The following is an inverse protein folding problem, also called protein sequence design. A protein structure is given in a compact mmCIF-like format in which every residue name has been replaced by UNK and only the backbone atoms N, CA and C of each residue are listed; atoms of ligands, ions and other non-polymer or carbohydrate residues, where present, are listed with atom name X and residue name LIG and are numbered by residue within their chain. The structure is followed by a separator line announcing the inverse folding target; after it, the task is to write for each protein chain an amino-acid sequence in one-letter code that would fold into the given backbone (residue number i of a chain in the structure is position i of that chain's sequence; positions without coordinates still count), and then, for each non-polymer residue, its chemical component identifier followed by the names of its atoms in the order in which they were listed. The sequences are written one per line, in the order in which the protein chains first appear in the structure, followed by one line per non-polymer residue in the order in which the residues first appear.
data_IF_938191845836
#
_entry.id   IF_938191845836
#
_cell.length_a   1.000
_cell.length_b   1.000
_cell.length_c   1.000
_cell.angle_alpha   90.00
_cell.angle_beta   90.00
_cell.angle_gamma   90.00
#
_symmetry.space_group_name_H-M   'P 1'
#
loop_
_entity.id
_entity.type
_entity.pdbx_description
1 polymer ?
#
# COMPACT_ATOMS: atom_id res chain seq x y z
N UNK A 1 -31.25 37.20 -1.21
CA UNK A 1 -31.09 35.79 -1.81
C UNK A 1 -29.36 35.42 -1.64
N UNK A 2 -28.69 34.47 -0.78
CA UNK A 2 -27.35 34.62 -0.89
C UNK A 2 -27.07 33.26 -0.36
N UNK A 3 -26.79 32.41 -1.38
CA UNK A 3 -26.42 30.90 -1.33
C UNK A 3 -24.79 31.03 -0.62
N UNK A 4 -24.36 30.16 -0.02
CA UNK A 4 -22.98 29.87 0.23
C UNK A 4 -22.29 29.20 -0.44
N UNK A 5 -21.41 28.74 -1.35
CA UNK A 5 -20.79 28.20 -2.30
C UNK A 5 -20.29 27.45 -1.68
N UNK A 6 -20.78 25.78 -0.94
CA UNK A 6 -20.11 25.18 -0.46
C UNK A 6 -19.34 24.35 -1.60
N UNK A 7 -18.33 24.67 -1.79
CA UNK A 7 -16.91 24.28 -2.31
C UNK A 7 -16.84 23.06 -1.66
N UNK A 8 -16.96 21.56 -2.50
CA UNK A 8 -16.39 20.47 -1.57
C UNK A 8 -14.57 20.52 -1.47
N UNK A 9 -14.52 20.40 -0.24
CA UNK A 9 -13.86 20.00 0.66
C UNK A 9 -13.04 19.06 -0.15
N UNK A 10 -11.89 19.34 -0.50
CA UNK A 10 -10.33 18.87 -0.86
C UNK A 10 -10.51 17.62 -0.59
N UNK A 11 -11.24 16.44 -1.70
CA UNK A 11 -10.93 15.25 -1.55
C UNK A 11 -9.20 15.13 -1.68
N UNK A 12 -8.58 15.15 -0.28
CA UNK A 12 -6.73 15.00 -0.52
C UNK A 12 -6.68 14.03 -1.61
N UNK A 13 -5.80 13.84 -2.37
CA UNK A 13 -5.14 13.07 -3.42
C UNK A 13 -4.84 12.12 -2.25
N UNK A 14 -5.32 11.24 -2.48
CA UNK A 14 -4.94 10.05 -2.23
C UNK A 14 -3.19 10.08 -2.62
N UNK A 15 -2.39 10.33 -1.05
CA UNK A 15 -1.00 10.65 -1.06
C UNK A 15 -0.16 9.39 -2.26
N UNK A 16 0.12 10.28 -3.51
CA UNK A 16 0.93 9.71 -4.48
C UNK A 16 1.94 8.38 -3.62
N UNK A 17 1.98 7.22 -4.22
CA UNK A 17 2.50 5.96 -3.57
C UNK A 17 3.85 6.40 -3.50
N UNK A 18 4.69 5.53 -3.51
CA UNK A 18 6.08 6.16 -3.25
C UNK A 18 6.80 5.23 -4.50
N UNK A 19 7.34 6.49 -4.94
CA UNK A 19 7.92 5.92 -6.62
C UNK A 19 8.39 4.07 -6.52
N UNK A 20 9.19 4.16 -5.29
CA UNK A 20 10.05 2.65 -5.34
C UNK A 20 8.44 1.22 -5.24
N UNK A 21 7.37 1.44 -4.55
CA UNK A 21 5.96 1.07 -4.33
C UNK A 21 5.42 0.82 -5.84
N UNK A 22 5.18 1.84 -6.51
CA UNK A 22 4.91 1.98 -7.70
C UNK A 22 5.34 1.39 -8.26
N UNK A 23 7.12 1.05 -8.82
CA UNK A 23 7.98 0.33 -9.76
C UNK A 23 7.67 -1.36 -9.20
N UNK A 24 7.49 -1.25 -7.73
CA UNK A 24 7.52 -2.95 -7.86
C UNK A 24 6.22 -3.45 -8.40
N UNK A 25 4.99 -2.93 -8.53
CA UNK A 25 3.93 -3.37 -8.61
C UNK A 25 3.87 -3.10 -10.33
N UNK A 26 4.38 -2.32 -11.07
CA UNK A 26 4.82 -2.80 -12.13
C UNK A 26 5.40 -3.98 -12.65
N UNK A 27 6.85 -4.06 -12.05
CA UNK A 27 7.57 -5.00 -12.45
C UNK A 27 6.47 -6.28 -12.69
N UNK A 28 5.63 -6.47 -10.77
CA UNK A 28 5.37 -7.40 -10.80
C UNK A 28 3.86 -7.55 -11.93
N UNK A 29 3.57 -6.62 -12.30
CA UNK A 29 2.54 -6.71 -13.24
C UNK A 29 2.54 -7.27 -14.65
N UNK A 30 4.32 -6.71 -14.75
CA UNK A 30 4.52 -7.30 -16.10
C UNK A 30 4.72 -8.70 -16.73
N UNK A 31 5.18 -9.28 -15.20
CA UNK A 31 5.53 -11.20 -14.96
C UNK A 31 3.91 -11.46 -14.63
N UNK A 32 2.46 -10.71 -15.02
CA UNK A 32 0.91 -11.37 -14.66
C UNK A 32 1.07 -11.38 -13.08
N UNK A 33 2.13 -11.46 -12.19
CA UNK A 33 1.97 -11.36 -11.14
C UNK A 33 1.07 -10.79 -10.06
N UNK A 34 -0.07 -10.83 -9.44
CA UNK A 34 -1.10 -9.93 -8.73
C UNK A 34 -0.71 -10.21 -7.34
N UNK A 35 -0.33 -8.93 -6.56
CA UNK A 35 0.49 -9.40 -5.21
C UNK A 35 -1.25 -9.57 -4.43
N UNK A 36 -1.42 -10.41 -3.08
CA UNK A 36 -1.81 -10.32 -2.46
C UNK A 36 -2.58 -8.87 -1.57
N UNK A 37 -4.18 -8.62 -1.79
CA UNK A 37 -4.48 -7.41 -0.43
C UNK A 37 -3.67 -7.54 0.38
N UNK A 38 -3.46 -8.44 1.02
CA UNK A 38 -2.16 -8.41 2.29
C UNK A 38 -0.86 -7.67 2.36
N UNK A 39 -0.10 -8.01 1.02
CA UNK A 39 1.01 -7.97 0.67
C UNK A 39 1.01 -6.09 0.16
N UNK A 40 -0.39 -5.60 -0.86
CA UNK A 40 -0.72 -4.53 -0.91
C UNK A 40 -0.59 -3.38 0.72
N UNK A 41 -1.15 -3.96 1.36
CA UNK A 41 -1.31 -3.28 2.78
C UNK A 41 -0.43 -2.77 3.53
N UNK A 42 1.01 -4.14 3.51
CA UNK A 42 2.09 -4.11 3.88
C UNK A 42 2.91 -2.72 2.76
N UNK A 43 2.76 -2.61 1.83
CA UNK A 43 3.18 -1.75 0.63
C UNK A 43 2.93 -0.33 1.69
N UNK A 44 1.81 -0.14 1.48
CA UNK A 44 1.05 1.32 1.69
C UNK A 44 1.45 1.25 3.34
N UNK A 45 2.05 0.35 4.43
CA UNK A 45 2.24 0.76 5.58
C UNK A 45 3.49 1.00 5.56
N UNK A 46 4.39 0.89 4.81
CA UNK A 46 5.75 1.16 4.10
C UNK A 46 5.43 2.69 4.07
N UNK A 47 4.63 2.65 2.99
CA UNK A 47 4.89 4.36 1.97
C UNK A 47 4.04 5.39 3.17
N UNK A 48 3.36 4.87 3.91
CA UNK A 48 2.93 5.92 4.81
C UNK A 48 3.24 6.15 5.80
N UNK A 49 4.74 5.70 6.13
CA UNK A 49 5.83 5.30 7.05
C UNK A 49 5.19 4.88 8.53
N UNK A 50 4.03 4.09 8.68
CA UNK A 50 3.16 3.45 9.63
C UNK A 50 3.78 2.29 10.09
N UNK A 51 5.07 1.58 8.94
CA UNK A 51 5.51 0.74 9.36
C UNK A 51 7.10 0.70 8.99
N UNK A 52 8.28 0.29 9.40
CA UNK A 52 9.50 0.68 8.94
C UNK A 52 10.01 -0.89 8.02
N UNK A 53 10.63 -0.96 7.12
CA UNK A 53 10.69 -1.97 6.03
C UNK A 53 11.11 -3.10 6.74
N UNK A 54 11.66 -3.16 8.47
CA UNK A 54 11.94 -4.40 9.02
C UNK A 54 10.68 -4.93 9.54
N UNK A 55 10.33 -3.86 10.19
CA UNK A 55 8.94 -4.41 10.98
C UNK A 55 7.84 -5.41 9.06
N UNK A 56 7.94 -4.64 8.19
CA UNK A 56 7.19 -5.71 7.05
C UNK A 56 8.21 -6.43 6.61
N UNK A 57 9.52 -7.21 6.63
CA UNK A 57 10.01 -8.17 6.49
C UNK A 57 9.63 -8.82 7.57
N UNK A 58 9.49 -8.78 8.84
CA UNK A 58 9.40 -9.68 9.83
C UNK A 58 7.82 -9.46 9.97
N UNK A 59 6.95 -9.00 9.14
CA UNK A 59 5.60 -9.54 9.34
C UNK A 59 5.37 -10.71 7.77
N UNK A 60 6.30 -10.52 6.91
CA UNK A 60 6.29 -11.27 5.64
C UNK A 60 6.74 -12.41 6.39
N UNK A 61 7.34 -12.78 7.12
CA UNK A 61 8.17 -13.79 7.22
C UNK A 61 7.38 -14.43 8.57
N UNK A 62 6.88 -14.07 9.49
CA UNK A 62 5.32 -14.60 10.60
C UNK A 62 4.67 -15.54 9.50
N UNK A 63 4.32 -14.62 8.39
CA UNK A 63 2.98 -15.11 7.58
C UNK A 63 3.25 -15.79 6.88
N UNK A 64 4.57 -16.17 6.25
CA UNK A 64 5.10 -17.41 5.10
C UNK A 64 5.43 -19.02 6.45
N UNK A 65 5.64 -18.35 7.80
CA UNK A 65 5.86 -19.62 8.58
C UNK A 65 4.23 -20.25 8.65
N UNK A 66 3.36 -19.57 8.67
CA UNK A 66 1.86 -20.19 9.12
C UNK A 66 1.86 -21.01 7.79
N UNK A 67 1.89 -20.71 6.51
CA UNK A 67 1.96 -21.59 5.29
C UNK A 67 2.57 -22.73 5.29
N UNK A 68 3.80 -22.25 5.65
CA UNK A 68 4.47 -24.00 6.17
C UNK A 68 4.32 -24.86 6.80
N UNK A 69 2.92 -24.89 7.81
CA UNK A 69 2.42 -25.41 8.80
C UNK A 69 1.17 -26.14 8.42
N UNK A 70 1.23 -26.02 6.83
CA UNK A 70 0.14 -26.87 6.02
C UNK A 70 0.75 -27.90 5.19
#
# INVERSE_FOLDING_TARGET
MNTPNRHPKNATPSQPGSWASSQALAILAVDGIRPSNKGLALMQSIDSGTMTHAQAIQSIIERARQYAKD
#
